data_IF_198692837394
#
_entry.id   IF_198692837394
#
_cell.length_a   1.000
_cell.length_b   1.000
_cell.length_c   1.000
_cell.angle_alpha   90.00
_cell.angle_beta   90.00
_cell.angle_gamma   90.00
#
_symmetry.space_group_name_H-M   'P 1'
#
loop_
_entity.id
_entity.type
_entity.pdbx_description
1 polymer ?
#
# COMPACT_ATOMS: atom_id res chain seq x y z
N UNK A 1 -23.33 -45.64 20.17
CA UNK A 1 -23.66 -45.98 18.68
C UNK A 1 -23.87 -44.87 18.03
N UNK A 2 -23.98 -44.17 17.49
CA UNK A 2 -23.76 -43.04 16.17
C UNK A 2 -23.97 -41.91 16.95
N UNK A 3 -23.02 -40.89 17.07
CA UNK A 3 -22.36 -40.14 15.83
C UNK A 3 -23.12 -39.03 15.58
N UNK A 4 -22.61 -37.83 15.48
CA UNK A 4 -22.89 -36.95 14.62
C UNK A 4 -21.55 -35.77 15.33
N UNK A 5 -20.67 -35.38 14.74
CA UNK A 5 -19.63 -34.75 15.16
C UNK A 5 -19.98 -33.97 13.47
N UNK A 6 -19.87 -32.54 13.38
CA UNK A 6 -19.36 -31.69 12.62
C UNK A 6 -19.31 -30.17 13.67
N UNK A 7 -17.80 -29.94 13.29
CA UNK A 7 -16.68 -29.53 12.40
C UNK A 7 -17.37 -28.38 11.64
N UNK A 8 -17.16 -26.86 12.41
CA UNK A 8 -17.00 -25.85 12.18
C UNK A 8 -17.94 -24.33 12.60
N UNK A 9 -17.60 -24.09 13.78
CA UNK A 9 -18.30 -22.59 14.36
C UNK A 9 -17.68 -21.51 14.06
N UNK A 10 -17.68 -21.36 12.80
CA UNK A 10 -17.16 -19.57 11.86
C UNK A 10 -18.53 -18.55 12.40
N UNK A 11 -19.82 -19.08 12.92
CA UNK A 11 -20.99 -18.34 12.79
C UNK A 11 -21.25 -17.53 14.23
N UNK A 12 -20.31 -17.89 15.30
CA UNK A 12 -20.55 -17.38 16.67
C UNK A 12 -19.57 -15.94 17.32
N UNK A 13 -19.02 -15.67 15.90
CA UNK A 13 -17.61 -14.84 16.54
C UNK A 13 -18.77 -13.08 15.80
N UNK A 14 -19.34 -12.91 15.12
CA UNK A 14 -19.32 -12.22 13.92
C UNK A 14 -20.71 -10.97 14.58
N UNK A 15 -21.61 -11.91 15.84
CA UNK A 15 -22.82 -10.55 16.32
C UNK A 15 -22.72 -10.54 17.84
N UNK A 16 -21.58 -11.41 18.67
CA UNK A 16 -21.32 -10.40 19.78
C UNK A 16 -20.19 -10.20 20.45
N UNK A 17 -19.86 -9.20 19.14
CA UNK A 17 -18.93 -8.35 19.14
C UNK A 17 -19.19 -6.77 19.21
N UNK A 18 -20.11 -6.00 19.05
CA UNK A 18 -20.62 -4.90 19.31
C UNK A 18 -20.76 -4.27 20.69
N UNK A 19 -19.87 -4.75 21.57
CA UNK A 19 -20.24 -4.15 22.90
C UNK A 19 -18.47 -3.57 22.99
N UNK A 20 -18.41 -2.27 22.81
CA UNK A 20 -17.26 -1.34 22.59
C UNK A 20 -15.79 -2.08 22.22
N UNK A 21 -15.25 -1.88 21.15
CA UNK A 21 -14.28 -1.05 20.70
C UNK A 21 -13.44 -1.28 21.76
N UNK A 22 -12.03 -1.57 22.07
CA UNK A 22 -11.37 -1.08 23.34
C UNK A 22 -10.98 0.45 23.25
N UNK A 23 -10.95 1.34 23.98
CA UNK A 23 -11.11 2.89 23.50
C UNK A 23 -9.60 3.17 23.20
N UNK A 24 -8.41 2.10 23.24
CA UNK A 24 -6.93 2.45 22.36
C UNK A 24 -7.50 2.32 21.04
N UNK A 25 -8.36 1.98 20.33
CA UNK A 25 -8.47 2.07 18.77
C UNK A 25 -9.32 2.69 18.70
N UNK A 26 -10.04 3.19 19.05
CA UNK A 26 -10.77 4.31 18.92
C UNK A 26 -9.79 6.00 19.23
N UNK A 27 -9.55 6.10 20.06
CA UNK A 27 -8.32 6.90 19.48
C UNK A 27 -7.24 6.51 18.87
N UNK A 28 -7.08 5.78 17.93
CA UNK A 28 -6.36 5.71 17.44
C UNK A 28 -6.86 5.55 15.70
N UNK A 29 -8.15 5.83 15.90
CA UNK A 29 -9.07 6.31 14.60
C UNK A 29 -9.04 7.72 14.38
N UNK A 30 -8.78 8.29 16.11
CA UNK A 30 -9.66 10.08 16.19
C UNK A 30 -7.97 10.59 15.40
N UNK A 31 -6.84 10.05 15.72
CA UNK A 31 -5.52 10.61 15.69
C UNK A 31 -5.21 10.08 14.32
N UNK A 32 -5.99 8.89 13.73
CA UNK A 32 -5.44 8.98 12.34
C UNK A 32 -6.39 10.02 11.26
N UNK A 33 -7.62 10.38 11.48
CA UNK A 33 -8.38 11.15 11.33
C UNK A 33 -8.37 12.40 11.34
N UNK A 34 -7.61 13.02 12.36
CA UNK A 34 -6.26 14.33 12.20
C UNK A 34 -5.49 14.07 11.61
N UNK A 35 -4.65 13.23 11.66
CA UNK A 35 -3.36 13.23 10.56
C UNK A 35 -3.76 13.44 9.08
N UNK A 36 -4.84 12.73 8.79
CA UNK A 36 -5.65 12.47 7.82
C UNK A 36 -5.97 14.08 6.77
N UNK A 37 -6.92 14.28 7.36
CA UNK A 37 -7.50 15.61 7.63
C UNK A 37 -7.01 17.11 7.39
N UNK A 38 -5.87 16.55 8.25
CA UNK A 38 -5.17 18.36 8.33
C UNK A 38 -4.00 18.04 7.01
N UNK A 39 -3.80 17.06 7.36
CA UNK A 39 -2.33 16.56 6.07
C UNK A 39 -2.41 16.21 4.93
N UNK A 40 -3.75 15.12 4.70
CA UNK A 40 -3.80 14.98 3.19
C UNK A 40 -3.50 15.67 1.79
N UNK A 41 -4.23 17.02 1.66
CA UNK A 41 -4.33 17.49 1.08
C UNK A 41 -2.89 18.63 0.62
N UNK A 42 -1.98 18.67 1.63
CA UNK A 42 -0.20 18.98 1.59
C UNK A 42 0.69 18.16 1.48
N UNK A 43 0.20 16.74 1.53
CA UNK A 43 1.04 15.75 1.15
C UNK A 43 0.90 14.86 -0.60
N UNK A 44 -0.33 15.14 -0.98
CA UNK A 44 -0.33 14.93 -1.92
C UNK A 44 -0.12 16.10 -2.81
N UNK A 45 -0.20 17.60 -2.94
CA UNK A 45 0.45 18.31 -3.38
C UNK A 45 2.54 18.47 -3.37
N UNK A 46 2.74 17.69 -2.29
CA UNK A 46 4.08 17.29 -2.30
C UNK A 46 4.64 16.42 -3.28
N UNK A 47 3.74 14.86 -3.12
CA UNK A 47 3.78 13.97 -4.07
C UNK A 47 3.59 14.81 -5.56
N UNK A 48 2.94 15.69 -5.60
CA UNK A 48 2.02 15.69 -7.08
C UNK A 48 3.43 16.82 -8.05
N UNK A 49 4.16 17.50 -6.96
CA UNK A 49 5.27 18.09 -7.42
C UNK A 49 6.37 17.44 -7.79
N UNK A 50 6.75 16.09 -6.83
CA UNK A 50 7.71 15.44 -7.59
C UNK A 50 7.63 14.30 -8.52
N UNK A 51 6.19 13.57 -8.96
CA UNK A 51 5.69 12.84 -10.19
C UNK A 51 5.43 13.34 -11.43
N UNK A 52 4.62 14.34 -11.30
CA UNK A 52 3.91 15.24 -12.37
C UNK A 52 2.59 14.72 -12.63
N UNK A 53 2.71 13.95 -11.88
CA UNK A 53 0.88 12.82 -12.68
C UNK A 53 0.29 12.73 -11.30
N UNK A 54 -0.95 13.51 -11.84
CA UNK A 54 -1.93 13.39 -10.01
C UNK A 54 -2.48 12.15 -9.96
N UNK A 55 -2.71 11.03 -11.13
CA UNK A 55 -3.36 9.93 -10.51
C UNK A 55 -2.77 9.00 -9.89
N UNK A 56 -0.95 8.78 -9.64
CA UNK A 56 0.34 8.45 -9.09
C UNK A 56 0.16 9.29 -7.75
N UNK A 57 0.21 10.32 -7.57
CA UNK A 57 0.38 11.54 -6.64
C UNK A 57 -1.17 10.88 -5.43
N UNK A 58 -2.12 10.91 -6.09
CA UNK A 58 -3.67 10.60 -4.69
C UNK A 58 -3.18 8.78 -5.01
N UNK A 59 -2.73 8.23 -5.57
CA UNK A 59 -2.53 6.44 -4.86
C UNK A 59 -1.39 6.42 -4.33
N UNK A 60 -0.22 6.67 -4.25
CA UNK A 60 0.96 7.06 -3.67
C UNK A 60 0.44 8.25 -1.97
N UNK A 61 -0.11 8.49 -1.86
CA UNK A 61 -0.61 9.53 -0.91
C UNK A 61 -1.36 8.35 0.15
N UNK A 62 -2.68 7.95 -0.88
CA UNK A 62 -3.23 7.16 -0.11
C UNK A 62 -2.24 5.72 0.36
N UNK A 63 -1.63 4.94 -0.24
CA UNK A 63 -0.72 3.84 0.34
C UNK A 63 0.40 4.37 1.40
N UNK A 64 0.76 5.92 1.40
CA UNK A 64 1.10 6.93 2.91
C UNK A 64 0.33 6.54 3.91
N UNK A 65 -0.81 7.12 3.98
CA UNK A 65 -1.81 6.91 5.07
C UNK A 65 -1.83 5.61 5.49
N UNK A 66 -2.46 4.26 4.60
CA UNK A 66 -2.36 3.13 4.90
C UNK A 66 -1.39 2.46 5.87
N UNK A 67 -0.14 3.00 5.18
CA UNK A 67 1.22 2.56 5.96
C UNK A 67 1.50 3.28 7.59
N UNK A 68 0.34 4.70 7.86
CA UNK A 68 0.24 4.82 9.16
C UNK A 68 -0.73 4.25 9.97
N UNK A 69 -1.38 3.69 9.16
CA UNK A 69 -2.74 2.41 10.34
C UNK A 69 -1.84 1.25 10.89
N UNK A 70 -0.99 1.08 10.16
CA UNK A 70 -0.30 -0.40 11.02
C UNK A 70 0.31 0.47 12.48
N UNK A 71 -0.05 -0.54 13.07
CA UNK A 71 0.05 -0.51 15.04
C UNK A 71 1.18 0.48 15.39
N UNK A 72 1.25 1.83 15.17
CA UNK A 72 2.46 2.80 15.52
C UNK A 72 1.72 3.41 16.85
N UNK A 73 2.41 4.01 16.89
CA UNK A 73 1.72 5.45 18.59
C UNK A 73 1.28 6.65 17.25
N UNK A 74 0.64 6.93 16.91
CA UNK A 74 -0.05 8.09 16.27
C UNK A 74 -0.12 8.99 16.95
N UNK A 75 -0.26 8.84 18.48
CA UNK A 75 -0.44 9.96 19.16
C UNK A 75 0.64 10.47 20.03
N UNK A 76 2.30 10.04 19.46
CA UNK A 76 3.50 10.13 19.74
C UNK A 76 4.18 10.97 18.78
N UNK A 77 2.90 11.42 17.60
CA UNK A 77 4.18 11.96 16.51
C UNK A 77 3.90 13.12 16.90
N UNK A 78 5.11 13.78 16.95
CA UNK A 78 5.31 16.04 17.21
C UNK A 78 5.48 16.53 15.86
N UNK A 79 6.02 15.81 15.03
CA UNK A 79 5.86 15.93 13.62
C UNK A 79 5.75 15.11 12.34
N UNK A 80 4.06 15.48 12.24
CA UNK A 80 3.44 14.84 11.56
C UNK A 80 4.08 15.46 9.71
N UNK A 81 4.26 16.00 9.73
CA UNK A 81 4.64 16.50 8.17
C UNK A 81 6.09 15.71 7.66
N UNK A 82 6.81 15.73 8.91
CA UNK A 82 8.38 15.34 8.55
C UNK A 82 8.34 13.51 8.87
N UNK A 83 7.31 12.92 9.76
CA UNK A 83 6.50 11.43 9.47
C UNK A 83 6.33 11.23 7.88
N UNK A 84 5.20 11.91 7.93
CA UNK A 84 4.73 11.66 6.24
C UNK A 84 5.41 11.09 5.57
N UNK A 85 6.86 12.26 4.82
CA UNK A 85 7.50 12.68 4.15
C UNK A 85 8.39 11.36 4.56
N UNK A 86 8.53 10.94 5.49
CA UNK A 86 9.34 9.88 5.70
C UNK A 86 8.71 8.34 4.98
N UNK A 87 7.54 8.01 5.27
CA UNK A 87 6.73 6.97 5.22
C UNK A 87 6.60 7.38 3.68
N UNK A 88 5.98 8.29 2.78
CA UNK A 88 6.22 8.61 1.54
C UNK A 88 7.39 8.65 1.02
N UNK A 89 8.32 8.87 1.45
CA UNK A 89 9.70 9.03 0.64
C UNK A 89 10.20 7.05 0.39
N UNK A 90 9.83 6.48 1.12
CA UNK A 90 9.57 5.01 1.15
C UNK A 90 8.76 4.34 -0.02
N UNK A 91 7.56 5.13 0.04
CA UNK A 91 6.55 4.44 -0.58
C UNK A 91 6.89 4.84 -2.33
N UNK A 92 7.80 6.07 -2.14
CA UNK A 92 8.23 6.92 -3.42
C UNK A 92 9.26 6.03 -4.00
N UNK A 93 10.01 5.45 -3.23
CA UNK A 93 11.23 4.76 -3.87
C UNK A 93 11.00 2.80 -4.33
N UNK A 94 9.72 2.78 -3.29
CA UNK A 94 9.08 1.86 -4.08
C UNK A 94 8.79 1.33 -5.04
N UNK A 95 8.11 2.77 -5.59
CA UNK A 95 7.04 2.82 -6.92
C UNK A 95 8.03 3.07 -7.86
N UNK A 96 9.14 4.03 -7.75
CA UNK A 96 9.94 3.91 -8.84
C UNK A 96 10.95 2.21 -9.41
N UNK A 97 11.26 1.46 -8.10
CA UNK A 97 11.66 0.13 -8.58
C UNK A 97 10.65 -0.25 -9.51
N UNK A 98 9.62 -0.44 -8.71
CA UNK A 98 8.23 -1.43 -9.51
C UNK A 98 8.51 -0.58 -11.01
N UNK A 99 8.43 0.75 -11.54
CA UNK A 99 8.00 1.19 -12.86
C UNK A 99 9.31 1.03 -13.38
N UNK A 100 10.29 0.89 -13.02
CA UNK A 100 11.40 0.59 -13.56
C UNK A 100 11.51 -0.79 -14.45
N UNK A 101 11.41 -1.70 -12.96
CA UNK A 101 11.07 -3.22 -13.47
C UNK A 101 9.88 -3.38 -14.81
N UNK A 102 8.58 -2.54 -14.50
CA UNK A 102 7.63 -2.69 -15.69
C UNK A 102 8.03 -2.15 -17.43
N UNK A 103 8.90 -1.33 -16.98
CA UNK A 103 9.52 -0.57 -18.01
C UNK A 103 10.40 -1.44 -18.72
N UNK A 104 11.45 -1.80 -18.11
CA UNK A 104 12.14 -3.03 -18.56
C UNK A 104 11.65 -4.55 -19.18
N UNK A 105 10.63 -4.90 -18.23
CA UNK A 105 10.16 -6.08 -19.17
C UNK A 105 9.38 -5.67 -20.26
N UNK A 106 8.50 -4.73 -20.64
CA UNK A 106 7.95 -4.15 -21.42
C UNK A 106 9.45 -3.93 -22.64
N UNK A 107 10.18 -3.75 -22.24
CA UNK A 107 11.47 -3.11 -23.54
C UNK A 107 11.70 -4.58 -24.21
N UNK A 108 11.77 -5.86 -22.48
CA UNK A 108 12.13 -6.84 -23.68
C UNK A 108 11.20 -7.88 -24.09
N UNK A 109 10.25 -7.48 -23.71
CA UNK A 109 8.60 -7.57 -24.62
C UNK A 109 8.83 -7.68 -26.10
N UNK A 110 8.84 -5.87 -26.46
CA UNK A 110 9.34 -5.99 -27.72
C UNK A 110 10.51 -6.01 -28.24
N UNK A 111 11.66 -6.69 -27.59
CA UNK A 111 12.29 -7.24 -28.51
C UNK A 111 12.58 -8.32 -29.72
N UNK A 112 12.67 -8.16 -30.57
CA UNK A 112 12.21 -9.41 -31.29
C UNK A 112 13.47 -10.70 -30.65
N UNK A 113 12.87 -11.98 -30.57
CA UNK A 113 13.86 -12.96 -29.91
C UNK A 113 14.76 -13.41 -31.04
N UNK A 114 16.64 -13.16 -30.21
CA UNK A 114 17.02 -12.42 -31.29
C UNK A 114 17.57 -14.08 -32.24
N UNK A 115 16.91 -13.77 -33.75
CA UNK A 115 16.89 -14.83 -34.43
C UNK A 115 18.06 -15.92 -33.99
N UNK A 116 17.58 -17.00 -33.84
CA UNK A 116 18.67 -18.10 -33.83
C UNK A 116 19.10 -18.19 -35.33
N UNK A 117 20.12 -18.14 -35.24
CA UNK A 117 20.91 -18.14 -36.38
C UNK A 117 20.54 -19.85 -36.68
N UNK A 118 19.63 -20.51 -37.49
CA UNK A 118 19.16 -21.67 -38.03
C UNK A 118 20.72 -21.97 -38.32
N UNK A 119 21.29 -22.90 -37.83
CA UNK A 119 22.27 -23.75 -37.96
C UNK A 119 21.93 -24.78 -38.75
N UNK A 120 21.50 -24.96 -40.25
CA UNK A 120 21.46 -25.54 -40.81
C UNK A 120 22.21 -25.34 -42.35
N UNK A 121 23.57 -25.48 -42.71
CA UNK A 121 23.97 -25.57 -43.46
C UNK A 121 22.87 -25.98 -44.40
N UNK A 122 22.90 -25.08 -45.55
CA UNK A 122 22.26 -25.36 -47.12
C UNK A 122 22.83 -26.60 -48.16
N UNK A 123 22.80 -27.48 -48.09
CA UNK A 123 23.54 -28.43 -49.02
C UNK A 123 23.55 -28.20 -50.30
#
# INVERSE_FOLDING_TARGET
>A
MSGLSPRRDWENVVWLGLSALPDSSLQHTRHFDRLYSENHRWLQGWLWRRLGCHANAEDLTQDTFLRTLKPTQLASIEEPRAFLCLIASRVLCSFWRHTELHRACLDALASPPAASKSRFPSS
#
